data_IF_554868700054
#
_entry.id   IF_554868700054
#
_cell.length_a   1.000
_cell.length_b   1.000
_cell.length_c   1.000
_cell.angle_alpha   90.00
_cell.angle_beta   90.00
_cell.angle_gamma   90.00
#
_symmetry.space_group_name_H-M   'P 1'
#
loop_
_entity.id
_entity.type
_entity.pdbx_description
1 polymer ?
#
# COMPACT_ATOMS: atom_id res chain seq x y z
N UNK A 1 34.38 19.40 42.19
CA UNK A 1 34.95 18.85 41.14
C UNK A 1 35.05 17.18 40.74
N UNK A 2 33.99 17.25 39.82
CA UNK A 2 33.76 15.59 39.09
C UNK A 2 33.68 16.17 37.48
N UNK A 3 34.64 15.41 36.30
CA UNK A 3 34.82 15.73 35.42
C UNK A 3 33.17 15.07 34.77
N UNK A 4 32.87 15.95 33.53
CA UNK A 4 31.91 15.74 32.93
C UNK A 4 32.55 14.23 31.84
N UNK A 5 31.81 13.55 31.46
CA UNK A 5 32.50 12.95 30.34
C UNK A 5 31.40 13.04 28.89
N UNK A 6 32.22 13.63 27.86
CA UNK A 6 31.64 13.69 26.33
C UNK A 6 32.15 12.44 26.11
N UNK A 7 31.35 11.76 24.95
CA UNK A 7 31.14 10.85 24.29
C UNK A 7 31.36 11.62 22.90
N UNK A 8 32.58 11.28 22.11
CA UNK A 8 31.91 11.25 21.35
C UNK A 8 31.60 10.52 20.10
N UNK A 9 31.28 10.32 19.13
CA UNK A 9 30.96 9.36 17.75
C UNK A 9 30.78 10.04 16.73
N UNK A 10 31.94 10.33 15.67
CA UNK A 10 32.57 10.94 14.45
C UNK A 10 31.46 10.22 13.64
N UNK A 11 31.07 11.35 12.52
CA UNK A 11 30.14 11.66 11.43
C UNK A 11 31.10 10.72 10.40
N UNK A 12 30.89 10.11 9.89
CA UNK A 12 31.55 9.31 8.60
C UNK A 12 30.67 9.69 7.83
N UNK A 13 31.51 10.81 6.39
CA UNK A 13 31.12 11.25 5.37
C UNK A 13 32.06 10.54 4.07
N UNK A 14 31.94 9.26 3.67
CA UNK A 14 32.31 8.72 2.43
C UNK A 14 31.31 7.80 1.54
N UNK A 15 30.87 8.54 0.14
CA UNK A 15 30.76 7.87 -0.79
C UNK A 15 30.04 8.52 -2.18
N UNK A 16 30.38 9.59 -2.17
CA UNK A 16 30.08 10.64 -3.45
C UNK A 16 31.03 9.46 -4.75
N UNK A 17 30.36 9.10 -6.19
CA UNK A 17 31.05 8.90 -7.56
C UNK A 17 31.32 7.27 -7.55
N UNK A 18 30.36 6.63 -8.03
CA UNK A 18 30.70 5.32 -8.72
C UNK A 18 30.55 5.58 -9.97
N UNK A 19 31.45 6.43 -10.91
CA UNK A 19 32.42 5.61 -11.88
C UNK A 19 31.02 5.06 -13.37
N UNK A 20 31.22 5.89 -13.98
CA UNK A 20 30.94 5.73 -15.44
C UNK A 20 31.66 4.84 -16.37
N UNK A 21 31.47 3.35 -16.11
CA UNK A 21 32.47 2.54 -16.91
C UNK A 21 31.31 1.50 -18.24
N UNK A 22 31.15 2.03 -18.88
CA UNK A 22 30.68 1.23 -20.20
C UNK A 22 30.87 2.08 -21.99
N UNK A 23 31.98 2.75 -22.10
CA UNK A 23 32.06 2.64 -23.92
C UNK A 23 32.08 1.62 -24.58
N UNK A 24 31.22 1.60 -25.90
CA UNK A 24 31.48 1.41 -27.15
C UNK A 24 31.37 -0.46 -26.74
N UNK A 25 30.26 -0.76 -27.61
CA UNK A 25 30.05 -0.55 -29.11
C UNK A 25 31.27 -1.12 -30.44
N UNK A 26 30.44 -2.46 -31.05
CA UNK A 26 30.27 -3.32 -31.97
C UNK A 26 29.66 -4.46 -32.20
N UNK A 27 28.41 -4.32 -33.20
CA UNK A 27 28.31 -4.27 -34.11
C UNK A 27 27.37 -5.80 -34.60
N UNK A 28 26.60 -5.77 -35.63
CA UNK A 28 25.29 -6.11 -36.29
C UNK A 28 25.47 -7.06 -37.16
N UNK A 29 24.63 -8.29 -37.19
CA UNK A 29 24.10 -9.20 -37.71
C UNK A 29 23.49 -9.89 -37.75
N UNK A 30 22.09 -9.48 -38.62
CA UNK A 30 20.42 -10.25 -38.42
C UNK A 30 19.54 -9.82 -38.69
N UNK A 31 19.47 -8.81 -39.82
CA UNK A 31 18.36 -8.69 -40.48
C UNK A 31 17.79 -10.15 -41.84
N UNK A 32 16.57 -10.32 -41.01
CA UNK A 32 15.28 -10.60 -42.21
C UNK A 32 14.33 -11.49 -42.17
N UNK A 33 13.17 -10.81 -42.95
CA UNK A 33 11.57 -11.24 -42.65
C UNK A 33 10.86 -11.07 -41.79
N UNK A 34 10.73 -9.70 -42.45
CA UNK A 34 9.04 -10.14 -42.88
C UNK A 34 7.81 -10.06 -42.19
N UNK A 35 6.89 -9.25 -41.62
CA UNK A 35 5.32 -8.89 -42.22
C UNK A 35 4.53 -8.05 -41.31
N UNK A 36 4.46 -6.88 -41.40
CA UNK A 36 3.28 -6.00 -41.46
C UNK A 36 2.43 -6.42 -40.17
N UNK A 37 2.21 -5.20 -39.50
CA UNK A 37 1.60 -4.76 -38.80
C UNK A 37 -0.03 -4.69 -39.11
N UNK A 38 -0.76 -5.52 -38.49
CA UNK A 38 -2.60 -5.39 -38.77
C UNK A 38 -2.83 -5.30 -36.92
N UNK A 39 -3.51 -4.05 -36.79
CA UNK A 39 -4.11 -3.98 -35.41
C UNK A 39 -5.40 -4.69 -35.70
N UNK A 40 -5.28 -6.04 -35.08
CA UNK A 40 -6.89 -6.63 -34.40
C UNK A 40 -6.64 -7.09 -33.15
N UNK A 41 -7.53 -7.60 -32.40
CA UNK A 41 -7.89 -8.00 -30.84
C UNK A 41 -6.59 -9.40 -30.66
N UNK A 42 -7.04 -8.99 -29.03
CA UNK A 42 -7.34 -10.22 -27.91
C UNK A 42 -6.84 -9.61 -26.92
N UNK A 43 -8.00 -9.06 -25.55
CA UNK A 43 -8.61 -10.56 -25.12
C UNK A 43 -7.60 -11.16 -24.50
N UNK A 44 -6.93 -10.99 -23.45
CA UNK A 44 -5.92 -11.07 -23.14
C UNK A 44 -6.52 -12.46 -22.33
N UNK A 45 -6.74 -13.66 -22.29
CA UNK A 45 -6.69 -14.88 -21.59
C UNK A 45 -5.78 -15.18 -21.26
N UNK A 46 -5.46 -14.52 -20.33
CA UNK A 46 -4.03 -15.52 -18.92
C UNK A 46 -4.56 -16.74 -18.83
N UNK A 47 -4.70 -18.16 -19.18
CA UNK A 47 -4.32 -19.27 -19.18
C UNK A 47 -3.45 -18.90 -17.99
N UNK A 48 -3.66 -18.77 -16.98
CA UNK A 48 -2.93 -18.48 -15.30
C UNK A 48 -3.28 -19.44 -14.70
N UNK A 49 -2.62 -20.33 -14.18
CA UNK A 49 -2.71 -21.15 -13.03
C UNK A 49 -3.72 -20.90 -11.97
N UNK A 50 -5.12 -21.38 -12.31
CA UNK A 50 -6.28 -20.64 -11.20
C UNK A 50 -5.95 -21.44 -9.60
N UNK A 51 -4.83 -20.78 -8.81
CA UNK A 51 -4.91 -20.78 -7.37
C UNK A 51 -6.52 -20.47 -6.92
N UNK A 52 -7.01 -20.88 -6.37
CA UNK A 52 -8.53 -20.99 -5.46
C UNK A 52 -8.38 -19.66 -4.67
N UNK A 53 -8.58 -18.52 -4.96
CA UNK A 53 -9.53 -17.26 -4.04
C UNK A 53 -9.57 -17.99 -2.23
N UNK A 54 -8.71 -17.99 -1.58
CA UNK A 54 -9.13 -18.43 -0.45
C UNK A 54 -10.17 -17.43 0.27
N UNK A 55 -10.47 -16.23 -0.18
CA UNK A 55 -11.51 -15.18 0.25
C UNK A 55 -12.71 -15.28 -0.65
N UNK A 56 -12.98 -16.15 -1.39
CA UNK A 56 -14.13 -15.96 -2.17
C UNK A 56 -15.13 -16.53 -1.20
N UNK A 57 -15.36 -17.43 -1.01
CA UNK A 57 -16.74 -17.38 0.34
C UNK A 57 -16.63 -16.78 1.42
N UNK A 58 -15.61 -16.12 2.00
CA UNK A 58 -15.18 -15.39 3.11
C UNK A 58 -16.65 -14.36 3.46
N UNK A 59 -16.97 -13.94 4.39
CA UNK A 59 -17.98 -13.07 4.98
C UNK A 59 -16.76 -11.95 5.44
N UNK A 60 -16.59 -10.97 4.47
CA UNK A 60 -15.93 -9.75 4.75
C UNK A 60 -16.39 -8.93 5.03
N UNK A 61 -16.74 -8.32 6.27
CA UNK A 61 -17.86 -7.43 7.14
C UNK A 61 -16.81 -6.32 7.78
N UNK A 62 -17.47 -4.56 6.97
CA UNK A 62 -16.46 -3.77 7.72
C UNK A 62 -17.42 -2.57 8.91
N UNK A 63 -16.89 -2.70 10.27
CA UNK A 63 -17.03 -2.06 11.34
C UNK A 63 -16.49 -0.92 11.79
N UNK A 64 -17.14 0.44 11.74
CA UNK A 64 -16.94 1.90 11.55
C UNK A 64 -16.57 1.92 13.36
N UNK A 65 -16.62 2.26 13.90
CA UNK A 65 -15.96 2.73 15.15
C UNK A 65 -15.19 4.29 15.37
N UNK A 66 -15.81 5.21 16.31
CA UNK A 66 -15.23 6.38 16.96
C UNK A 66 -13.88 6.24 17.73
N UNK A 67 -12.95 6.94 17.58
CA UNK A 67 -11.61 6.44 18.47
C UNK A 67 -11.72 8.28 19.13
N UNK A 68 -12.11 8.27 20.38
CA UNK A 68 -12.47 9.69 21.26
C UNK A 68 -11.43 9.41 22.63
N UNK A 69 -10.84 8.53 22.84
CA UNK A 69 -10.24 8.31 24.29
C UNK A 69 -8.64 9.02 24.23
N UNK A 70 -8.08 9.40 25.83
CA UNK A 70 -6.69 10.04 25.56
C UNK A 70 -5.97 8.68 25.47
N UNK A 71 -6.29 7.25 25.85
CA UNK A 71 -5.53 6.47 25.85
C UNK A 71 -5.17 5.44 24.59
N UNK A 72 -5.52 5.87 23.45
CA UNK A 72 -5.30 5.25 21.79
C UNK A 72 -3.70 6.19 21.52
N UNK A 73 -2.59 5.81 22.24
CA UNK A 73 -1.52 6.90 21.79
C UNK A 73 -2.13 8.46 20.86
N UNK A 74 -3.23 8.82 21.70
CA UNK A 74 -3.17 10.02 21.42
C UNK A 74 -4.11 10.37 20.09
N UNK A 75 -4.54 9.00 19.26
CA UNK A 75 -5.36 9.01 18.57
C UNK A 75 -6.92 9.55 18.06
N UNK A 76 -7.41 10.25 17.46
CA UNK A 76 -9.01 10.49 17.48
C UNK A 76 -9.17 10.76 16.27
N UNK A 77 -10.65 10.44 16.29
CA UNK A 77 -11.16 10.74 14.66
C UNK A 77 -12.26 9.42 14.72
N UNK A 78 -11.99 8.64 13.63
CA UNK A 78 -13.04 7.43 13.33
C UNK A 78 -12.14 6.33 12.02
N UNK A 79 -12.28 5.38 13.02
CA UNK A 79 -11.57 3.48 12.29
C UNK A 79 -12.34 2.83 11.82
N UNK A 80 -11.82 1.82 11.61
CA UNK A 80 -12.94 0.43 10.89
C UNK A 80 -12.08 -0.49 11.12
N UNK A 81 -12.69 -1.40 11.46
CA UNK A 81 -12.07 -3.29 11.19
C UNK A 81 -13.00 -3.56 10.05
N UNK A 82 -12.00 -4.69 9.99
CA UNK A 82 -12.47 -5.46 8.89
C UNK A 82 -12.78 -6.86 9.94
N UNK A 83 -13.83 -7.56 9.67
CA UNK A 83 -14.49 -9.27 10.00
C UNK A 83 -13.68 -10.03 9.12
N UNK A 84 -13.33 -10.81 9.03
CA UNK A 84 -13.55 -12.23 8.57
C UNK A 84 -14.31 -13.64 8.82
N UNK A 85 -15.16 -13.90 8.36
CA UNK A 85 -16.32 -14.94 8.88
C UNK A 85 -16.49 -14.51 10.47
N UNK A 86 -16.76 -13.18 10.72
CA UNK A 86 -16.74 -12.97 12.06
C UNK A 86 -15.84 -12.58 13.19
N UNK A 87 -14.89 -12.98 12.75
CA UNK A 87 -13.49 -12.73 13.51
C UNK A 87 -12.39 -11.57 12.84
N UNK A 88 -11.98 -10.26 13.67
CA UNK A 88 -11.29 -9.55 13.75
C UNK A 88 -10.16 -9.38 13.35
N UNK A 89 -9.61 -9.64 11.64
CA UNK A 89 -8.82 -8.97 11.06
C UNK A 89 -7.85 -8.29 10.62
N UNK A 90 -8.90 -6.94 10.63
CA UNK A 90 -7.81 -5.58 10.78
C UNK A 90 -8.45 -5.20 11.59
N UNK A 91 -7.53 -4.40 12.81
CA UNK A 91 -8.01 -3.54 13.39
C UNK A 91 -6.88 -1.78 13.04
N UNK A 92 -7.88 -0.83 12.36
CA UNK A 92 -7.58 0.28 11.79
C UNK A 92 -7.97 1.45 12.54
N UNK A 93 -7.34 2.09 13.52
CA UNK A 93 -8.02 2.94 14.42
C UNK A 93 -7.83 4.23 13.89
N UNK A 94 -6.25 4.68 12.84
CA UNK A 94 -5.65 5.82 11.86
C UNK A 94 -5.85 5.93 10.61
N UNK A 95 -5.66 6.33 9.67
CA UNK A 95 -5.64 6.59 8.72
C UNK A 95 -5.02 6.11 7.95
N UNK A 96 -4.49 5.05 7.14
CA UNK A 96 -3.35 4.53 6.54
C UNK A 96 -2.85 5.13 5.57
N UNK A 97 -1.17 4.98 5.57
CA UNK A 97 -0.33 5.67 4.64
C UNK A 97 -0.13 7.08 5.22
N UNK A 98 -1.22 7.78 5.96
CA UNK A 98 -0.95 9.22 6.31
C UNK A 98 0.06 9.30 7.47
N UNK A 99 1.08 10.29 7.47
CA UNK A 99 1.70 10.33 9.20
C UNK A 99 0.88 10.89 10.17
N UNK A 100 0.98 10.41 11.36
CA UNK A 100 0.83 10.99 12.90
C UNK A 100 0.05 9.83 13.20
N UNK A 101 -0.98 10.12 14.21
CA UNK A 101 -1.80 9.62 15.19
C UNK A 101 -3.49 9.99 14.83
N UNK A 102 -3.64 10.35 13.03
CA UNK A 102 -5.29 11.15 13.15
C UNK A 102 -6.07 9.51 12.54
N UNK A 103 -7.19 9.13 12.78
CA UNK A 103 -8.51 8.62 12.88
C UNK A 103 -8.74 9.81 10.92
N UNK A 104 -9.88 8.90 10.65
CA UNK A 104 -10.68 9.65 9.46
C UNK A 104 -11.09 10.69 10.38
N UNK A 105 -12.08 12.08 9.56
CA UNK A 105 -12.94 12.84 9.98
C UNK A 105 -13.62 12.75 10.23
N UNK A 106 -14.74 11.76 9.41
CA UNK A 106 -16.22 11.45 9.58
C UNK A 106 -16.14 9.87 9.16
N UNK A 107 -17.48 9.35 9.77
CA UNK A 107 -17.72 7.87 9.69
C UNK A 107 -17.81 7.25 8.27
N UNK A 108 -18.49 8.12 7.33
CA UNK A 108 -18.44 7.95 6.13
C UNK A 108 -16.99 7.50 5.51
N UNK A 109 -16.01 8.49 5.68
CA UNK A 109 -14.76 8.39 5.24
C UNK A 109 -13.84 7.91 5.86
N UNK A 110 -14.22 6.79 7.07
CA UNK A 110 -13.84 5.30 7.66
C UNK A 110 -14.20 3.92 7.05
N UNK A 111 -15.87 4.05 6.74
CA UNK A 111 -16.39 3.26 5.85
C UNK A 111 -16.01 3.15 4.57
N UNK A 112 -15.63 4.11 3.93
CA UNK A 112 -15.37 3.95 2.30
C UNK A 112 -14.07 3.45 2.59
N UNK A 113 -12.97 4.08 3.07
CA UNK A 113 -11.86 3.63 2.73
C UNK A 113 -11.49 1.83 3.61
N UNK A 114 -12.80 1.21 4.68
CA UNK A 114 -12.92 0.04 5.24
C UNK A 114 -13.40 -0.53 4.27
N UNK A 115 -14.62 -0.51 3.37
CA UNK A 115 -15.25 -0.60 2.05
C UNK A 115 -13.84 -1.22 1.17
N UNK A 116 -13.01 -0.36 0.45
CA UNK A 116 -12.10 -0.62 -0.48
C UNK A 116 -11.37 -1.80 0.19
N UNK A 117 -10.75 -1.64 0.99
CA UNK A 117 -9.94 -2.63 1.75
C UNK A 117 -10.88 -4.03 1.96
N UNK A 118 -11.55 -3.91 1.79
CA UNK A 118 -12.78 -5.15 2.36
C UNK A 118 -12.88 -5.89 0.64
N UNK A 119 -13.17 -4.46 -0.40
CA UNK A 119 -12.52 -5.11 -1.89
C UNK A 119 -11.45 -5.40 -2.64
N UNK A 120 -10.16 -5.14 -1.79
CA UNK A 120 -8.76 -5.85 -2.16
C UNK A 120 -9.20 -7.27 -1.24
N UNK A 121 -9.01 -7.58 -0.31
CA UNK A 121 -9.55 -8.86 0.30
C UNK A 121 -10.18 -10.26 -0.67
N UNK A 122 -11.69 -9.76 -1.05
CA UNK A 122 -12.82 -10.05 -1.62
C UNK A 122 -11.61 -10.97 -2.98
N UNK A 123 -10.67 -9.45 -3.69
CA UNK A 123 -9.91 -9.77 -4.86
C UNK A 123 -9.03 -10.21 -4.79
N UNK A 124 -8.57 -10.78 -3.89
CA UNK A 124 -7.35 -11.79 -3.49
C UNK A 124 -5.77 -10.48 -3.69
N UNK A 125 -6.51 -9.60 -3.40
CA UNK A 125 -5.07 -8.57 -3.64
C UNK A 125 -4.42 -8.31 -1.88
N UNK A 126 -3.60 -9.04 -1.52
CA UNK A 126 -2.85 -9.29 -0.66
C UNK A 126 -1.40 -8.68 -0.68
N UNK A 127 -0.62 -8.34 0.34
CA UNK A 127 -2.09 -7.31 1.50
C UNK A 127 -2.06 -5.99 1.12
N UNK A 128 -3.56 -6.31 1.81
CA UNK A 128 -4.99 -5.09 1.32
C UNK A 128 -3.93 -3.92 1.58
N UNK A 129 -2.99 -3.90 1.70
CA UNK A 129 -2.23 -2.22 1.93
C UNK A 129 -3.06 -1.12 0.98
N UNK A 130 -3.24 -0.17 1.00
CA UNK A 130 -3.69 1.25 0.91
C UNK A 130 -2.86 2.52 0.89
N UNK A 131 -3.17 3.08 0.05
CA UNK A 131 -1.51 4.48 -0.66
C UNK A 131 -2.45 5.79 -0.54
N UNK A 132 -1.91 6.52 -0.16
CA UNK A 132 -2.61 7.93 -0.58
C UNK A 132 -3.32 8.63 -1.77
N UNK A 133 -2.90 8.04 -2.50
CA UNK A 133 -3.43 8.48 -4.13
C UNK A 133 -4.87 7.60 -4.08
N UNK A 134 -4.47 6.02 -3.66
CA UNK A 134 -6.10 5.70 -3.29
C UNK A 134 -6.79 5.97 -2.71
N UNK A 135 -6.68 7.22 -1.05
CA UNK A 135 -7.45 7.24 -0.82
C UNK A 135 -7.93 8.76 -0.92
N UNK A 136 -6.59 9.28 -1.51
CA UNK A 136 -7.63 10.71 -2.71
C UNK A 136 -8.71 10.44 -3.51
N UNK A 137 -8.00 9.24 -4.33
CA UNK A 137 -9.19 8.82 -5.14
C UNK A 137 -10.83 8.59 -4.48
N UNK A 138 -10.59 8.46 -3.32
CA UNK A 138 -11.49 7.64 -2.58
C UNK A 138 -12.30 8.65 -2.03
N UNK A 139 -11.75 10.30 -1.97
CA UNK A 139 -12.03 11.26 -1.70
C UNK A 139 -12.55 11.35 0.42
N UNK A 140 -11.51 10.62 0.84
CA UNK A 140 -11.41 10.48 2.43
C UNK A 140 -10.73 11.21 2.97
N UNK A 141 -9.87 11.73 2.40
CA UNK A 141 -8.50 12.58 2.98
C UNK A 141 -9.08 14.11 3.13
N UNK A 142 -9.93 14.29 2.76
CA UNK A 142 -10.80 15.64 2.60
C UNK A 142 -12.15 15.74 3.25
N UNK A 143 -12.15 15.83 4.81
CA UNK A 143 -13.48 16.46 5.30
C UNK A 143 -12.89 16.73 6.33
#
# INVERSE_FOLDING_TARGET
MKPTSHINHTFNLHYLVALFFSIALLTQMGCKSSTKETDEAAADTEEGNIQPNPYEDAVVEVQVFKVDSLDHNGIRGWGYNIKLNGSLYIHQPNVPAVMGNNGFNSEAAAKKAGDFVAYKIRKNIIPPSVTPEELDSLGVLQE
#
